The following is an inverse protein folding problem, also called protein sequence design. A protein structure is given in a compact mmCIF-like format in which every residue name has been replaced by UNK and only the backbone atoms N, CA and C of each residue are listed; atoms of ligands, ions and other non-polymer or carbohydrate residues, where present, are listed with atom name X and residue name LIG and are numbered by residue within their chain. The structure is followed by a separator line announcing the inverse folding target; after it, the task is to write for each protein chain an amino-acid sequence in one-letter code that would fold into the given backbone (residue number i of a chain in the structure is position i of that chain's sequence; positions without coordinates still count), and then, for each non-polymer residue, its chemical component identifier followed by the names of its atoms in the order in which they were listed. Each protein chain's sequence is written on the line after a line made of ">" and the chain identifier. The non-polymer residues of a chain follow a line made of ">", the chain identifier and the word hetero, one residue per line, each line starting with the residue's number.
data_IF_259059705874
#
_entry.id   IF_259059705874
#
_cell.length_a   1.000
_cell.length_b   1.000
_cell.length_c   1.000
_cell.angle_alpha   90.00
_cell.angle_beta   90.00
_cell.angle_gamma   90.00
#
_symmetry.space_group_name_H-M   'P 1'
#
loop_
_entity.id
_entity.type
_entity.pdbx_description
1 polymer ?
#
# COMPACT_ATOMS: atom_id res chain seq x y z
N UNK A 1 17.80 14.79 12.46
CA UNK A 1 16.55 15.70 12.21
C UNK A 1 16.10 14.95 10.66
N UNK A 2 15.84 13.88 10.90
CA UNK A 2 15.24 12.41 9.53
C UNK A 2 14.27 12.75 8.76
N UNK A 3 14.17 13.35 7.58
CA UNK A 3 12.90 13.72 6.86
C UNK A 3 12.85 12.64 6.23
N UNK A 4 11.84 12.07 5.96
CA UNK A 4 11.02 10.64 5.36
C UNK A 4 10.08 11.37 4.80
N UNK A 5 10.47 10.94 3.10
CA UNK A 5 9.51 11.32 1.61
C UNK A 5 9.18 9.82 1.29
N UNK A 6 7.98 9.60 1.01
CA UNK A 6 7.37 8.23 0.73
C UNK A 6 6.30 8.59 -0.44
N UNK A 7 5.96 8.28 -1.72
CA UNK A 7 4.98 8.86 -2.68
C UNK A 7 4.01 7.37 -3.29
N UNK A 8 2.87 7.40 -3.55
CA UNK A 8 2.15 6.11 -4.21
C UNK A 8 1.36 6.70 -5.40
N UNK A 9 1.68 5.65 -6.83
CA UNK A 9 0.94 6.55 -7.69
C UNK A 9 0.49 5.32 -8.58
N UNK A 10 -1.15 5.67 -9.32
CA UNK A 10 -0.87 5.02 -10.84
C UNK A 10 -0.34 5.50 -11.82
N UNK A 11 -0.68 5.23 -12.76
CA UNK A 11 0.06 5.28 -14.43
C UNK A 11 -1.56 5.41 -15.46
N UNK A 12 -1.58 6.87 -16.37
CA UNK A 12 -2.21 6.57 -17.65
C UNK A 12 -0.85 6.68 -18.57
N UNK A 13 -0.35 5.83 -19.60
CA UNK A 13 0.40 6.02 -20.78
C UNK A 13 -0.55 5.79 -21.87
N UNK A 14 0.42 6.83 -22.83
CA UNK A 14 -0.31 7.65 -24.00
C UNK A 14 -0.07 5.94 -24.61
N UNK A 15 -0.75 5.75 -26.24
CA UNK A 15 -1.64 4.87 -26.51
C UNK A 15 -0.83 4.65 -27.24
N UNK A 16 -0.72 3.60 -27.76
CA UNK A 16 -0.77 2.31 -28.61
C UNK A 16 -1.80 1.26 -28.58
N UNK A 17 -2.82 1.32 -29.92
CA UNK A 17 -3.61 0.14 -30.27
C UNK A 17 -3.52 -0.71 -30.24
N UNK A 18 -3.01 -2.15 -29.66
CA UNK A 18 -3.58 -3.73 -29.83
C UNK A 18 -4.89 -3.84 -29.00
N UNK A 19 -5.89 -4.29 -29.51
CA UNK A 19 -7.31 -4.51 -29.04
C UNK A 19 -7.10 -5.67 -27.62
N UNK A 20 -8.16 -5.43 -26.79
CA UNK A 20 -8.24 -6.99 -25.71
C UNK A 20 -7.93 -6.87 -24.74
N UNK A 21 -8.38 -6.61 -23.46
CA UNK A 21 -9.70 -6.63 -22.97
C UNK A 21 -10.03 -5.35 -22.41
N UNK A 22 -11.16 -4.63 -22.70
CA UNK A 22 -11.85 -4.32 -21.53
C UNK A 22 -12.95 -4.72 -20.60
N UNK A 23 -11.89 -5.27 -19.76
CA UNK A 23 -12.32 -6.05 -18.46
C UNK A 23 -13.02 -4.88 -17.90
N UNK A 24 -13.96 -5.24 -17.16
CA UNK A 24 -14.98 -4.20 -15.69
C UNK A 24 -13.65 -3.93 -14.96
N UNK A 25 -13.11 -2.53 -14.54
CA UNK A 25 -12.02 -2.35 -13.32
C UNK A 25 -13.10 -1.85 -12.41
N UNK A 26 -12.60 -1.83 -10.90
CA UNK A 26 -13.09 -0.90 -10.28
C UNK A 26 -11.79 -0.19 -9.89
N UNK A 27 -12.37 1.19 -9.80
CA UNK A 27 -10.96 2.42 -9.73
C UNK A 27 -11.07 2.78 -8.13
N UNK A 28 -9.88 2.25 -7.70
CA UNK A 28 -10.16 2.47 -5.99
C UNK A 28 -9.34 4.38 -5.78
N UNK A 29 -8.62 4.26 -6.23
CA UNK A 29 -7.62 6.01 -6.43
C UNK A 29 -7.45 6.15 -8.04
N UNK A 30 -8.00 7.56 -7.89
CA UNK A 30 -7.71 8.55 -9.51
C UNK A 30 -7.01 9.77 -9.09
N UNK A 31 -5.68 8.91 -8.37
CA UNK A 31 -4.91 10.57 -7.95
C UNK A 31 -3.91 11.48 -9.27
N UNK A 32 -4.48 10.19 -10.16
CA UNK A 32 -3.81 10.66 -11.99
C UNK A 32 -4.72 12.16 -12.19
N UNK A 33 -6.13 12.05 -11.81
CA UNK A 33 -7.09 13.08 -12.27
C UNK A 33 -7.13 13.92 -11.03
N UNK A 34 -6.24 14.36 -10.03
CA UNK A 34 -6.60 14.63 -8.89
C UNK A 34 -7.42 14.75 -7.95
N UNK A 35 -7.75 13.19 -8.19
CA UNK A 35 -9.33 12.64 -7.62
C UNK A 35 -8.84 12.17 -5.98
N UNK A 36 -9.10 12.97 -5.25
CA UNK A 36 -9.13 12.61 -3.61
C UNK A 36 -10.77 12.02 -3.17
N UNK A 37 -11.66 11.92 -3.75
CA UNK A 37 -12.69 11.38 -3.36
C UNK A 37 -13.07 10.55 -2.83
N UNK A 38 -13.63 10.27 -1.90
CA UNK A 38 -13.90 9.26 -0.76
C UNK A 38 -12.41 9.07 0.20
N UNK A 39 -11.51 9.44 0.05
CA UNK A 39 -10.38 9.31 0.44
C UNK A 39 -10.38 10.34 2.07
N UNK A 40 -10.01 9.91 3.49
CA UNK A 40 -9.86 10.03 4.61
C UNK A 40 -9.07 9.85 5.11
N UNK A 41 -8.37 11.10 6.13
CA UNK A 41 -6.87 11.08 6.79
C UNK A 41 -7.59 10.10 8.34
N UNK A 42 -6.87 8.89 8.55
CA UNK A 42 -6.95 8.63 10.37
C UNK A 42 -5.44 8.81 10.74
N UNK A 43 -5.44 9.40 11.79
CA UNK A 43 -4.63 9.49 12.31
C UNK A 43 -4.58 8.99 13.91
N UNK A 44 -3.09 8.57 13.71
CA UNK A 44 -2.58 7.57 15.01
C UNK A 44 -1.84 8.51 16.30
N UNK A 45 -0.58 8.91 15.50
CA UNK A 45 -0.03 9.66 16.25
C UNK A 45 0.81 10.43 15.12
N UNK A 46 0.75 12.23 15.41
CA UNK A 46 1.19 13.06 14.31
C UNK A 46 0.63 12.57 13.04
N UNK A 47 0.73 13.76 12.37
CA UNK A 47 0.04 14.00 10.80
C UNK A 47 0.98 13.43 9.99
N UNK A 48 0.49 12.78 9.08
CA UNK A 48 1.18 12.50 7.50
C UNK A 48 0.84 13.92 6.40
N UNK A 49 1.46 14.34 6.13
CA UNK A 49 1.17 15.16 4.24
C UNK A 49 0.30 14.50 3.43
N UNK A 50 -0.93 14.56 2.79
CA UNK A 50 -1.19 13.64 1.68
C UNK A 50 -1.69 14.92 0.65
N UNK A 51 -0.87 15.07 -0.45
CA UNK A 51 -1.42 16.03 -1.43
C UNK A 51 -1.41 15.71 -2.68
N UNK A 52 -2.20 15.63 -3.27
CA UNK A 52 -2.05 15.74 -5.13
C UNK A 52 -0.67 16.72 -5.44
N UNK A 53 0.04 16.16 -6.38
CA UNK A 53 1.28 16.86 -6.81
C UNK A 53 2.08 16.72 -7.96
N UNK A 54 2.52 17.49 -8.48
CA UNK A 54 3.18 16.71 -10.02
C UNK A 54 4.68 16.14 -9.56
N UNK A 55 5.27 15.35 -10.32
CA UNK A 55 6.56 14.96 -10.43
C UNK A 55 6.47 14.20 -11.72
N UNK A 56 7.70 15.27 -11.94
CA UNK A 56 8.32 15.32 -13.34
C UNK A 56 7.07 14.55 -14.18
N UNK A 57 6.16 15.68 -13.89
CA UNK A 57 5.51 15.19 -15.64
C UNK A 57 3.92 14.29 -15.06
N UNK A 58 3.82 13.85 -13.61
CA UNK A 58 2.96 12.90 -13.36
C UNK A 58 2.39 13.93 -12.11
N UNK A 59 0.87 13.37 -12.17
CA UNK A 59 0.41 13.82 -10.98
C UNK A 59 0.15 12.78 -10.33
N UNK A 60 0.61 12.45 -8.86
CA UNK A 60 0.57 11.87 -7.65
C UNK A 60 0.16 11.86 -6.44
N UNK A 61 0.01 11.08 -5.63
CA UNK A 61 -0.61 10.77 -4.41
C UNK A 61 0.70 10.77 -3.42
N UNK A 62 1.46 12.22 -3.02
CA UNK A 62 2.61 12.63 -2.37
C UNK A 62 2.26 12.70 -0.74
N UNK A 63 3.19 11.52 -0.20
CA UNK A 63 3.14 11.24 1.77
C UNK A 63 4.26 11.58 1.70
N UNK A 64 4.33 12.79 3.04
CA UNK A 64 5.44 13.34 3.90
C UNK A 64 5.32 12.64 4.93
N UNK A 65 5.93 12.25 6.04
CA UNK A 65 5.75 12.16 7.07
C UNK A 65 7.25 12.04 8.22
N UNK A 66 6.83 13.12 9.50
CA UNK A 66 8.07 13.57 10.15
C UNK A 66 7.67 13.07 11.68
N UNK A 67 8.32 11.59 12.08
CA UNK A 67 7.96 10.87 13.44
C UNK A 67 6.41 11.19 13.49
N UNK A 68 5.61 10.56 12.37
CA UNK A 68 3.95 10.40 12.50
C UNK A 68 3.72 9.22 12.03
N UNK A 69 2.32 8.73 12.40
CA UNK A 69 1.53 7.92 11.90
C UNK A 69 -0.04 7.96 11.75
N UNK A 70 -0.15 8.07 10.40
CA UNK A 70 -1.04 8.33 9.81
C UNK A 70 -1.63 7.42 8.40
N UNK A 71 -2.41 7.03 8.02
CA UNK A 71 -3.19 6.51 7.08
C UNK A 71 -4.06 7.81 6.33
N UNK A 72 -4.39 7.27 4.45
CA UNK A 72 -5.05 7.56 3.99
C UNK A 72 -5.77 6.67 3.33
N UNK A 73 -7.08 6.45 3.90
CA UNK A 73 -8.40 5.32 3.63
C UNK A 73 -9.60 5.88 2.54
N UNK A 74 -9.88 4.85 1.69
CA UNK A 74 -10.86 4.93 0.87
C UNK A 74 -11.94 3.66 1.83
N UNK A 75 -12.81 4.27 2.08
CA UNK A 75 -13.71 3.01 2.04
C UNK A 75 -14.27 2.36 0.80
N UNK A 76 -14.14 1.29 0.24
CA UNK A 76 -14.85 0.68 -1.15
C UNK A 76 -15.10 -1.04 -0.56
N UNK A 77 -16.19 -1.36 -1.01
CA UNK A 77 -16.48 -2.93 -1.14
C UNK A 77 -15.99 -3.33 -2.43
N UNK A 78 -15.19 -4.49 -2.36
CA UNK A 78 -14.86 -5.02 -4.11
C UNK A 78 -14.88 -6.79 -3.49
N UNK A 79 -16.43 -7.52 -4.72
CA UNK A 79 -15.78 -8.37 -4.60
C UNK A 79 -14.72 -9.19 -5.71
N UNK A 80 -13.27 -9.99 -4.35
CA UNK A 80 -12.41 -10.18 -4.78
C UNK A 80 -12.38 -11.48 -5.82
N UNK A 81 -13.66 -11.87 -5.58
CA UNK A 81 -13.74 -13.01 -6.55
C UNK A 81 -13.83 -12.75 -7.78
N UNK A 82 -14.49 -11.84 -8.05
CA UNK A 82 -14.57 -11.45 -9.45
C UNK A 82 -13.12 -9.91 -9.80
N UNK A 83 -12.98 -9.65 -9.31
CA UNK A 83 -11.59 -8.86 -9.44
C UNK A 83 -10.56 -9.30 -7.99
N UNK A 84 -9.96 -10.22 -8.66
CA UNK A 84 -9.15 -10.77 -7.96
C UNK A 84 -7.24 -9.96 -7.98
N UNK A 85 -7.58 -8.83 -8.55
CA UNK A 85 -5.93 -8.48 -9.03
C UNK A 85 -6.04 -6.79 -8.28
N UNK A 86 -5.51 -6.53 -7.48
CA UNK A 86 -4.93 -5.13 -7.10
C UNK A 86 -3.66 -4.92 -7.85
N UNK A 87 -3.82 -3.56 -8.95
CA UNK A 87 -2.51 -3.32 -9.24
C UNK A 87 -2.21 -2.15 -8.57
N UNK A 88 -1.18 -1.20 -8.50
CA UNK A 88 -0.68 -0.17 -8.29
C UNK A 88 0.72 0.12 -8.37
N UNK A 89 0.95 1.65 -8.54
CA UNK A 89 2.24 1.94 -8.09
C UNK A 89 2.74 2.64 -7.03
N UNK A 90 4.65 2.35 -6.75
CA UNK A 90 4.85 3.20 -5.57
C UNK A 90 6.14 3.68 -5.51
N UNK A 91 7.07 4.28 -5.09
CA UNK A 91 7.82 5.11 -5.14
C UNK A 91 7.93 5.86 -3.94
N UNK A 92 9.58 5.26 -3.10
CA UNK A 92 10.14 6.18 -2.16
C UNK A 92 11.22 6.48 -2.45
N UNK A 93 11.37 7.60 -2.19
CA UNK A 93 12.58 9.10 -2.12
C UNK A 93 13.99 8.48 -1.42
N UNK A 94 13.44 8.16 -0.36
CA UNK A 94 14.23 7.83 0.86
C UNK A 94 14.51 6.76 1.68
N UNK A 95 15.74 5.75 2.04
CA UNK A 95 15.40 4.69 2.61
C UNK A 95 15.10 4.96 4.41
N UNK A 96 14.19 4.04 4.45
CA UNK A 96 13.66 4.54 5.98
C UNK A 96 14.90 3.13 6.20
N UNK A 97 15.90 3.27 7.78
CA UNK A 97 16.57 1.90 8.30
C UNK A 97 16.28 2.69 9.95
N UNK A 98 15.43 1.30 10.15
CA UNK A 98 14.54 0.82 11.65
C UNK A 98 16.30 1.09 12.31
N UNK A 99 16.73 1.89 13.43
CA UNK A 99 17.38 2.28 13.84
C UNK A 99 17.32 1.13 15.24
N UNK A 100 16.14 1.28 15.93
CA UNK A 100 15.44 0.74 16.96
C UNK A 100 15.29 -1.15 16.71
N UNK A 101 15.51 -2.32 17.77
CA UNK A 101 15.25 -3.29 17.63
C UNK A 101 13.85 -3.60 18.56
N UNK A 102 12.72 -2.52 18.70
CA UNK A 102 11.74 -2.81 19.85
C UNK A 102 10.80 -3.45 18.54
N UNK A 103 10.23 -4.21 18.55
CA UNK A 103 9.41 -5.42 17.75
C UNK A 103 7.96 -4.11 17.38
N UNK A 104 7.29 -2.93 17.88
CA UNK A 104 6.45 -2.09 17.65
C UNK A 104 7.13 -1.33 17.05
N UNK A 105 8.42 -0.51 17.19
CA UNK A 105 9.32 -0.09 16.12
C UNK A 105 9.25 -0.64 14.83
N UNK A 106 9.79 -2.35 14.63
CA UNK A 106 10.19 -2.53 13.18
C UNK A 106 8.77 -2.89 12.57
N UNK A 107 7.59 -2.32 12.80
CA UNK A 107 6.01 -2.04 12.19
C UNK A 107 6.08 -0.59 11.28
N UNK A 108 7.62 -0.04 11.27
CA UNK A 108 7.57 0.88 10.23
C UNK A 108 8.11 0.69 8.99
N UNK A 109 7.44 1.15 7.96
CA UNK A 109 7.52 0.94 5.89
C UNK A 109 7.25 1.90 5.70
N UNK A 110 8.28 2.14 4.79
CA UNK A 110 8.83 3.40 3.53
C UNK A 110 7.25 3.49 2.80
N UNK A 111 6.45 2.30 2.33
CA UNK A 111 5.12 2.61 2.11
C UNK A 111 4.07 1.76 2.10
N UNK A 112 2.84 1.38 2.76
CA UNK A 112 2.25 0.39 2.69
C UNK A 112 0.31 0.45 2.43
N UNK A 113 0.28 -0.54 1.40
CA UNK A 113 -1.20 -0.94 0.99
C UNK A 113 -1.98 -1.88 2.39
N UNK A 114 -3.13 -1.47 2.82
CA UNK A 114 -3.92 -2.48 3.52
C UNK A 114 -5.41 -2.70 2.77
N UNK A 115 -5.01 -3.76 2.75
CA UNK A 115 -6.71 -4.28 2.34
C UNK A 115 -7.13 -5.38 3.46
N UNK A 116 -8.23 -4.64 3.63
CA UNK A 116 -9.41 -5.94 4.93
C UNK A 116 -10.26 -6.08 4.43
N UNK A 117 -10.29 -7.19 4.45
CA UNK A 117 -11.19 -8.55 4.24
C UNK A 117 -12.43 -8.00 5.20
N UNK A 118 -13.15 -8.20 5.19
CA UNK A 118 -14.41 -8.10 5.83
C UNK A 118 -15.35 -9.72 6.03
N UNK A 119 -15.00 -10.52 6.92
CA UNK A 119 -15.34 -11.09 7.38
C UNK A 119 -17.28 -11.85 7.04
N UNK A 120 -18.48 -10.54 6.91
CA UNK A 120 -19.78 -10.16 7.42
C UNK A 120 -19.60 -9.87 8.44
N UNK A 121 -20.73 -10.05 9.28
CA UNK A 121 -21.72 -9.96 10.34
C UNK A 121 -20.55 -10.11 11.67
N UNK A 122 -19.19 -10.45 11.78
CA UNK A 122 -18.11 -10.73 12.77
C UNK A 122 -16.84 -10.02 12.66
N UNK A 123 -17.10 -8.94 13.17
CA UNK A 123 -16.45 -7.85 12.87
C UNK A 123 -14.92 -8.44 13.18
N UNK A 124 -14.80 -8.28 14.47
CA UNK A 124 -13.86 -9.07 15.22
C UNK A 124 -12.82 -10.20 14.56
N UNK A 125 -13.65 -10.98 13.33
CA UNK A 125 -13.22 -11.92 12.46
C UNK A 125 -12.10 -11.08 11.05
N UNK A 126 -11.88 -9.94 10.78
CA UNK A 126 -11.60 -8.55 10.58
C UNK A 126 -10.22 -9.44 9.53
N UNK A 127 -9.96 -9.65 8.51
CA UNK A 127 -8.42 -10.16 8.11
C UNK A 127 -8.11 -9.40 7.55
N UNK A 128 -6.82 -9.20 7.46
CA UNK A 128 -5.75 -7.96 6.26
C UNK A 128 -4.35 -8.46 6.01
N UNK A 129 -4.52 -7.96 4.66
CA UNK A 129 -3.55 -8.33 3.68
C UNK A 129 -2.82 -7.14 3.82
N UNK A 130 -1.12 -6.63 3.87
CA UNK A 130 -0.43 -5.66 4.09
C UNK A 130 0.65 -6.05 3.16
N UNK A 131 0.72 -5.46 1.85
CA UNK A 131 1.88 -5.21 1.19
C UNK A 131 2.51 -3.72 1.54
N UNK A 132 4.13 -4.29 1.85
CA UNK A 132 4.85 -3.55 2.89
C UNK A 132 6.38 -3.12 1.64
N UNK A 133 6.32 -2.21 1.77
CA UNK A 133 8.08 -1.37 1.35
C UNK A 133 9.15 -2.17 3.13
N UNK A 134 9.33 -2.52 2.79
CA UNK A 134 10.09 -2.82 4.20
C UNK A 134 11.43 -2.03 4.24
N UNK A 135 11.58 -1.75 5.80
CA UNK A 135 12.36 -0.15 6.09
C UNK A 135 14.26 -1.26 6.16
N UNK A 136 14.02 -2.67 6.74
CA UNK A 136 15.24 -3.30 7.14
C UNK A 136 14.65 -4.92 7.80
N UNK A 137 15.44 -5.91 6.83
CA UNK A 137 15.56 -6.98 7.29
C UNK A 137 14.89 -8.34 6.53
N UNK A 138 13.29 -7.59 6.52
CA UNK A 138 12.59 -8.69 5.66
C UNK A 138 13.02 -9.06 3.96
N UNK A 139 13.15 -10.10 3.93
CA UNK A 139 13.31 -10.64 2.78
C UNK A 139 12.41 -9.86 1.12
N UNK A 140 12.58 -10.67 0.33
CA UNK A 140 11.54 -10.36 -0.86
C UNK A 140 10.59 -11.11 -0.80
N UNK A 141 9.01 -10.90 -0.76
CA UNK A 141 8.14 -12.20 -0.46
C UNK A 141 7.80 -12.26 0.89
N UNK A 142 8.60 -11.92 1.46
CA UNK A 142 8.49 -12.57 3.06
C UNK A 142 7.20 -12.15 3.55
N UNK A 143 7.15 -13.11 4.55
CA UNK A 143 5.80 -12.90 5.10
C UNK A 143 5.56 -12.89 6.52
N UNK A 144 4.68 -12.36 7.82
CA UNK A 144 4.96 -12.49 8.95
C UNK A 144 3.51 -11.70 9.86
N UNK A 145 3.40 -11.86 10.51
CA UNK A 145 1.88 -11.50 11.18
C UNK A 145 2.64 -10.08 11.92
N UNK A 146 1.36 -9.08 12.03
CA UNK A 146 1.63 -8.00 12.32
C UNK A 146 1.95 -8.08 13.65
N UNK A 147 2.54 -6.87 14.31
CA UNK A 147 2.83 -6.79 15.50
C UNK A 147 1.76 -6.46 16.55
N UNK A 148 0.96 -5.80 16.11
CA UNK A 148 -0.64 -5.18 16.47
C UNK A 148 -1.77 -6.61 16.58
N UNK A 149 -1.99 -7.29 15.37
CA UNK A 149 -3.26 -7.49 15.29
C UNK A 149 -2.75 -9.09 15.25
N UNK A 150 -1.38 -9.57 15.09
CA UNK A 150 -0.97 -10.93 15.18
C UNK A 150 -1.57 -11.42 13.41
N UNK A 151 -1.65 -13.01 13.58
CA UNK A 151 -2.38 -13.85 12.72
C UNK A 151 -3.36 -13.29 12.24
N UNK A 152 -4.09 -12.24 12.26
CA UNK A 152 -5.26 -11.46 11.72
C UNK A 152 -4.88 -10.45 10.60
N UNK A 153 -3.92 -9.70 10.80
CA UNK A 153 -3.46 -9.15 9.88
C UNK A 153 -1.77 -9.56 9.37
N UNK A 154 -1.66 -9.90 8.07
CA UNK A 154 -0.20 -10.92 7.24
C UNK A 154 0.24 -9.56 6.59
N UNK A 155 1.87 -9.19 7.23
CA UNK A 155 2.68 -8.27 6.43
C UNK A 155 2.94 -9.42 4.97
N UNK A 156 3.29 -8.53 3.94
CA UNK A 156 3.99 -9.36 2.86
C UNK A 156 4.72 -8.18 2.16
N UNK A 157 6.00 -8.79 2.41
CA UNK A 157 7.46 -7.55 1.63
C UNK A 157 7.37 -7.69 0.26
N UNK A 158 6.65 -6.94 -0.15
CA UNK A 158 6.92 -6.37 -1.74
C UNK A 158 8.09 -6.14 -2.36
N UNK A 159 8.87 -5.14 -1.53
CA UNK A 159 10.09 -4.03 -1.76
C UNK A 159 10.68 -4.74 -0.51
N UNK A 160 11.76 -3.99 -0.31
CA UNK A 160 13.16 -3.95 0.83
C UNK A 160 13.89 -2.54 0.80
N UNK A 161 14.43 -2.80 1.89
CA UNK A 161 15.79 -1.84 1.77
C UNK A 161 16.67 -1.82 0.93
N UNK A 162 16.37 -2.45 0.07
CA UNK A 162 17.78 -2.92 -1.41
C UNK A 162 17.31 -2.57 -2.38
N UNK A 163 15.68 -2.43 -2.56
CA UNK A 163 15.52 -1.60 -3.81
C UNK A 163 16.20 -0.08 -4.01
N UNK A 164 15.26 -0.16 -5.50
CA UNK A 164 16.31 1.38 -6.11
C UNK A 164 15.38 2.11 -5.36
N UNK A 165 15.96 3.47 -4.83
CA UNK A 165 15.41 4.58 -4.55
C UNK A 165 14.93 5.79 -6.01
N UNK A 166 13.87 6.51 -5.46
CA UNK A 166 13.56 7.11 -6.84
C UNK A 166 13.17 6.71 -8.08
N UNK A 167 12.63 5.69 -7.94
CA UNK A 167 12.28 4.09 -9.13
C UNK A 167 10.65 4.11 -8.79
N UNK A 168 10.14 3.64 -9.78
CA UNK A 168 8.84 3.16 -10.13
C UNK A 168 8.41 1.80 -9.93
N UNK A 169 7.78 1.18 -9.30
CA UNK A 169 7.46 -0.13 -9.39
C UNK A 169 6.34 0.12 -9.55
N UNK A 170 5.68 -0.85 -10.30
CA UNK A 170 4.33 -1.62 -10.61
C UNK A 170 4.06 -2.87 -9.64
N UNK A 171 3.09 -3.05 -9.19
CA UNK A 171 2.91 -3.96 -8.61
C UNK A 171 1.23 -5.24 -8.99
N UNK A 172 0.75 -6.25 -8.88
CA UNK A 172 0.21 -6.60 -9.25
C UNK A 172 0.00 -7.54 -8.22
N UNK A 173 -1.30 -7.87 -7.62
CA UNK A 173 -1.43 -9.26 -6.65
C UNK A 173 -2.64 -9.25 -7.23
N UNK A 174 -2.83 -11.11 -6.84
CA UNK A 174 -4.03 -11.69 -6.65
C UNK A 174 -4.41 -11.68 -5.52
N UNK A 175 -4.93 -10.68 -4.97
CA UNK A 175 -4.90 -10.42 -3.43
C UNK A 175 -6.02 -11.98 -3.27
N UNK A 176 -7.32 -12.52 -4.05
CA UNK A 176 -7.80 -13.56 -3.83
C UNK A 176 -7.31 -14.80 -3.37
N UNK A 177 -6.20 -14.95 -4.29
CA UNK A 177 -4.79 -15.93 -3.62
C UNK A 177 -4.14 -15.53 -2.61
N UNK A 178 -3.44 -14.82 -2.69
CA UNK A 178 -3.10 -14.13 -1.08
C UNK A 178 -3.60 -14.36 -0.08
N UNK A 179 -4.95 -14.28 0.05
CA UNK A 179 -6.27 -14.28 1.28
C UNK A 179 -6.06 -16.03 1.71
N UNK A 180 -6.43 -16.57 0.29
CA UNK A 180 -6.42 -17.81 0.64
C UNK A 180 -5.30 -18.50 0.60
N UNK A 181 -4.33 -18.30 0.30
CA UNK A 181 -2.38 -19.13 0.68
C UNK A 181 -2.38 -18.27 2.40
N UNK A 182 -3.04 -17.15 2.93
CA UNK A 182 -2.30 -16.83 4.04
C UNK A 182 -3.39 -17.24 5.29
N UNK A 183 -4.53 -17.47 5.11
CA UNK A 183 -5.87 -17.55 5.78
C UNK A 183 -7.03 -19.01 5.43
N UNK A 184 -6.63 -19.43 4.77
CA UNK A 184 -7.18 -21.15 4.26
C UNK A 184 -8.32 -21.02 3.62
N UNK A 185 -8.63 -19.70 3.60
CA UNK A 185 -10.44 -19.68 3.25
C UNK A 185 -10.50 -18.20 2.06
#
# INVERSE_FOLDING_TARGET
>A
MNRVFGVLCFIVGAILFAGGASGNQVLVGEFSKSDLDGWAEKVFSGKTSYIIATLRNKMVLKAESSSSASCLIKKTSVDIREYPYLNWSWRIENRFVSTNKDLKSSDDYAARIFVVIDGGLLLWKAKAVNYVWAASQAGENEIWPSPFAGNNSMMVALRTSTDKLSTWYDEKRNVYEDVKNLYGS
#
